data_IF_816881264607
#
_entry.id   IF_816881264607
#
_cell.length_a   1.000
_cell.length_b   1.000
_cell.length_c   1.000
_cell.angle_alpha   90.00
_cell.angle_beta   90.00
_cell.angle_gamma   90.00
#
_symmetry.space_group_name_H-M   'P 1'
#
loop_
_entity.id
_entity.type
_entity.pdbx_description
1 polymer ?
#
# COMPACT_ATOMS: atom_id res chain seq x y z
N UNK A 1 -17.29 17.96 -26.78
CA UNK A 1 -16.14 16.56 -26.00
C UNK A 1 -15.04 16.56 -27.13
N UNK A 2 -15.15 16.68 -28.69
CA UNK A 2 -14.34 16.11 -29.52
C UNK A 2 -13.18 17.69 -29.32
N UNK A 3 -13.37 18.60 -29.28
CA UNK A 3 -12.36 20.03 -29.25
C UNK A 3 -11.83 20.04 -27.54
N UNK A 4 -12.20 19.46 -26.76
CA UNK A 4 -11.27 18.99 -25.47
C UNK A 4 -10.23 18.15 -25.48
N UNK A 5 -10.71 16.88 -26.39
CA UNK A 5 -9.67 16.06 -26.58
C UNK A 5 -8.40 16.30 -27.11
N UNK A 6 -9.10 17.55 -28.50
CA UNK A 6 -7.79 17.43 -29.84
C UNK A 6 -6.90 18.44 -29.09
N UNK A 7 -7.62 19.70 -27.94
CA UNK A 7 -6.77 20.73 -27.33
C UNK A 7 -5.66 20.10 -26.42
N UNK A 8 -5.92 19.00 -25.42
CA UNK A 8 -5.55 18.28 -24.80
C UNK A 8 -4.20 17.26 -25.55
N UNK A 9 -4.34 16.94 -26.84
CA UNK A 9 -3.20 16.33 -27.59
C UNK A 9 -2.03 16.93 -28.12
N UNK A 10 -2.99 18.56 -28.34
CA UNK A 10 -2.11 19.65 -29.20
C UNK A 10 -1.17 20.25 -27.28
N UNK A 11 -1.38 20.59 -26.64
CA UNK A 11 -0.93 20.68 -25.61
C UNK A 11 0.58 19.08 -24.92
N UNK A 12 0.03 18.11 -24.90
CA UNK A 12 0.82 17.20 -25.09
C UNK A 12 2.17 17.20 -26.01
N UNK A 13 1.62 17.44 -27.24
CA UNK A 13 2.73 16.95 -28.52
C UNK A 13 3.60 18.67 -28.44
N UNK A 14 3.23 19.77 -27.63
CA UNK A 14 3.71 20.95 -27.79
C UNK A 14 4.63 21.18 -26.11
N UNK A 15 4.05 20.02 -25.08
CA UNK A 15 4.98 19.58 -23.85
C UNK A 15 6.09 19.06 -24.55
N UNK A 16 6.33 18.03 -25.08
CA UNK A 16 7.05 16.92 -25.62
C UNK A 16 8.36 17.94 -26.10
N UNK A 17 7.50 18.30 -27.47
CA UNK A 17 8.58 19.18 -27.99
C UNK A 17 9.23 20.49 -27.78
N UNK A 18 8.87 20.86 -26.32
CA UNK A 18 9.36 22.72 -25.52
C UNK A 18 10.37 22.43 -24.76
N UNK A 19 9.85 20.58 -24.34
CA UNK A 19 9.89 20.97 -22.56
C UNK A 19 10.46 19.21 -22.59
N UNK A 20 10.49 18.45 -23.30
CA UNK A 20 10.81 16.90 -23.22
C UNK A 20 10.00 16.07 -22.14
N UNK A 21 8.85 16.32 -21.57
CA UNK A 21 7.52 16.27 -20.49
C UNK A 21 6.14 15.52 -21.28
N UNK A 22 5.70 14.94 -20.77
CA UNK A 22 4.44 15.15 -21.25
C UNK A 22 3.64 15.77 -20.70
N UNK A 23 3.65 16.94 -19.46
CA UNK A 23 3.27 17.19 -19.02
C UNK A 23 3.73 18.55 -18.86
N UNK A 24 3.41 19.79 -19.39
CA UNK A 24 4.34 20.91 -19.37
C UNK A 24 3.61 21.86 -18.27
N UNK A 25 2.45 21.57 -17.78
CA UNK A 25 1.75 22.31 -15.99
C UNK A 25 3.20 21.83 -15.41
N UNK A 26 3.79 20.62 -15.03
CA UNK A 26 4.65 20.06 -14.45
C UNK A 26 6.26 20.79 -14.39
N UNK A 27 6.39 21.39 -15.62
CA UNK A 27 7.53 22.28 -15.65
C UNK A 27 7.70 23.12 -14.88
N UNK A 28 6.82 23.80 -14.45
CA UNK A 28 7.24 25.06 -13.76
C UNK A 28 6.68 24.80 -12.33
N UNK A 29 6.61 23.48 -11.85
CA UNK A 29 6.78 23.12 -10.17
C UNK A 29 7.65 23.24 -9.53
N UNK A 30 9.04 23.49 -9.86
CA UNK A 30 10.14 23.86 -9.23
C UNK A 30 9.78 25.52 -9.28
N UNK A 31 9.41 26.17 -9.87
CA UNK A 31 9.36 27.53 -9.59
C UNK A 31 8.01 27.77 -8.40
N UNK A 32 7.13 26.96 -8.33
CA UNK A 32 5.84 27.12 -7.74
C UNK A 32 5.98 26.44 -6.29
N UNK A 33 6.90 25.37 -6.27
CA UNK A 33 7.19 25.15 -5.17
C UNK A 33 8.34 25.88 -4.19
N UNK A 34 9.15 26.61 -5.04
CA UNK A 34 9.94 27.86 -4.38
C UNK A 34 8.86 28.86 -3.66
N UNK A 35 7.63 29.34 -4.64
CA UNK A 35 6.81 30.43 -4.16
C UNK A 35 5.80 30.20 -2.76
N UNK A 36 5.37 28.32 -2.99
CA UNK A 36 4.40 27.72 -2.72
C UNK A 36 4.38 26.57 -2.41
N UNK A 37 4.68 25.35 -2.12
CA UNK A 37 4.65 23.88 -2.09
C UNK A 37 3.18 23.31 -2.45
N UNK A 38 2.32 24.46 -2.19
CA UNK A 38 0.62 24.08 -2.35
C UNK A 38 0.52 23.99 -3.29
N UNK A 39 1.07 24.98 -4.65
CA UNK A 39 1.08 25.27 -5.87
C UNK A 39 1.19 23.70 -6.75
N UNK A 40 2.18 23.15 -6.71
CA UNK A 40 2.62 21.47 -7.30
C UNK A 40 1.72 21.72 -7.91
N UNK A 41 1.84 20.61 -9.28
CA UNK A 41 0.97 20.41 -9.76
C UNK A 41 1.28 18.51 -10.01
N UNK A 42 2.65 17.99 -10.29
CA UNK A 42 2.92 16.66 -10.50
C UNK A 42 2.20 15.29 -9.65
N UNK A 43 1.85 16.43 -7.73
CA UNK A 43 1.19 15.56 -6.85
C UNK A 43 0.67 16.16 -6.17
N UNK A 44 -0.41 15.70 -5.52
CA UNK A 44 -1.32 16.78 -4.77
C UNK A 44 -0.55 17.10 -3.10
N UNK A 45 -0.18 18.15 -3.05
CA UNK A 45 0.71 18.48 -1.63
C UNK A 45 -0.36 18.27 -0.63
N UNK A 46 0.47 18.20 0.56
CA UNK A 46 -0.31 17.70 1.61
C UNK A 46 0.29 18.47 2.31
N UNK A 47 0.00 19.31 3.25
CA UNK A 47 0.86 19.83 4.59
C UNK A 47 0.84 19.20 5.81
N UNK A 48 1.67 18.55 6.78
CA UNK A 48 1.61 18.30 8.15
C UNK A 48 1.15 19.21 9.20
N UNK A 49 0.03 18.93 9.39
CA UNK A 49 -0.65 19.66 10.45
C UNK A 49 0.21 19.29 11.89
N UNK A 50 -0.15 17.67 12.26
CA UNK A 50 0.50 17.23 13.65
C UNK A 50 1.29 16.35 12.99
N UNK A 51 1.90 16.06 13.68
CA UNK A 51 3.02 14.67 14.61
C UNK A 51 2.56 14.45 15.94
N UNK A 52 2.34 12.90 15.95
CA UNK A 52 1.73 11.97 16.96
C UNK A 52 2.71 11.05 17.48
N UNK A 53 3.23 10.98 18.72
CA UNK A 53 3.56 9.71 18.80
C UNK A 53 2.82 8.49 19.47
N UNK A 54 2.86 7.45 18.90
CA UNK A 54 1.88 6.28 19.01
C UNK A 54 2.81 5.26 19.95
N UNK A 55 4.19 5.08 19.37
CA UNK A 55 4.47 3.99 20.26
C UNK A 55 6.31 4.32 20.22
N UNK A 56 7.20 4.04 20.97
CA UNK A 56 8.80 3.77 20.79
C UNK A 56 8.90 3.85 19.12
N UNK A 57 8.82 3.22 18.09
CA UNK A 57 8.73 3.25 16.77
C UNK A 57 7.68 3.50 15.92
N UNK A 58 6.36 4.24 16.34
CA UNK A 58 5.82 4.62 15.06
C UNK A 58 5.11 6.04 15.42
N UNK A 59 4.83 6.68 14.42
CA UNK A 59 4.10 7.82 14.79
C UNK A 59 2.81 7.74 13.67
N UNK A 60 1.67 9.12 14.11
CA UNK A 60 0.68 9.30 13.31
C UNK A 60 0.73 10.63 12.56
N UNK A 61 0.93 10.71 11.27
CA UNK A 61 0.91 11.94 10.50
C UNK A 61 -0.04 12.28 10.68
N UNK A 62 -0.82 13.86 10.72
CA UNK A 62 -1.73 14.70 10.72
C UNK A 62 -1.98 15.37 9.60
N UNK A 63 -2.29 14.95 8.24
CA UNK A 63 -2.49 16.15 6.74
C UNK A 63 -3.04 16.89 6.38
N UNK A 64 -3.05 17.74 6.02
CA UNK A 64 -3.73 18.39 5.13
C UNK A 64 -3.64 18.34 3.48
N UNK A 65 -4.52 17.68 2.77
CA UNK A 65 -4.39 17.66 1.09
C UNK A 65 -5.03 18.57 0.96
N UNK A 66 -4.43 19.28 -0.73
CA UNK A 66 -4.88 20.18 -0.87
C UNK A 66 -6.27 19.85 -1.38
N UNK A 67 -7.14 20.86 -1.28
CA UNK A 67 -8.65 21.09 -2.35
C UNK A 67 -9.12 19.96 -2.78
N UNK A 68 -7.87 19.97 -3.89
CA UNK A 68 -8.41 19.14 -5.44
C UNK A 68 -8.12 17.47 -5.37
N UNK A 69 -7.28 16.84 -3.93
CA UNK A 69 -7.34 15.57 -3.61
C UNK A 69 -8.95 14.97 -3.96
N UNK A 70 -9.00 13.65 -4.05
CA UNK A 70 -10.49 13.18 -4.88
C UNK A 70 -10.70 12.51 -3.28
N UNK A 71 -10.54 12.58 -1.78
CA UNK A 71 -10.71 11.20 -1.25
C UNK A 71 -10.37 10.19 -1.20
N UNK A 72 -10.85 9.06 -0.47
CA UNK A 72 -10.70 7.75 -0.40
C UNK A 72 -11.49 6.73 0.07
N UNK A 73 -11.73 5.43 0.30
CA UNK A 73 -12.55 4.96 1.18
C UNK A 73 -11.88 3.95 1.71
N UNK A 74 -11.70 3.43 3.28
CA UNK A 74 -11.34 3.32 4.17
C UNK A 74 -10.85 1.69 3.66
N UNK A 75 -9.93 1.69 4.46
CA UNK A 75 -8.57 0.31 4.23
C UNK A 75 -7.61 0.75 2.65
N UNK A 76 -7.84 1.74 2.40
CA UNK A 76 -7.18 2.45 1.02
C UNK A 76 -5.94 2.63 1.54
N UNK A 77 -5.28 3.06 0.47
CA UNK A 77 -3.83 3.75 0.40
C UNK A 77 -3.16 4.70 -0.46
N UNK A 78 -2.41 5.21 0.49
CA UNK A 78 -1.39 6.25 -0.78
C UNK A 78 -0.42 6.30 -1.01
N UNK A 79 0.19 6.77 -1.59
CA UNK A 79 1.58 6.77 -1.70
C UNK A 79 1.86 8.36 -1.74
N UNK A 80 3.38 8.42 -1.09
CA UNK A 80 3.88 9.53 -0.34
C UNK A 80 4.95 9.54 -0.94
N UNK A 81 5.09 10.84 -1.65
CA UNK A 81 6.60 11.22 -2.47
C UNK A 81 6.97 12.75 -1.23
N UNK A 82 8.61 12.36 -0.96
CA UNK A 82 9.43 13.06 -0.21
C UNK A 82 10.76 13.31 -0.76
N UNK A 83 11.56 14.41 -0.32
CA UNK A 83 12.50 14.53 -0.79
C UNK A 83 13.43 13.69 0.13
N UNK A 84 14.73 12.82 0.00
CA UNK A 84 15.70 12.37 0.88
C UNK A 84 16.90 12.31 0.23
N UNK A 85 17.99 13.75 0.82
CA UNK A 85 18.99 13.50 -0.01
C UNK A 85 19.43 13.75 -1.25
N UNK A 86 18.40 15.30 -1.62
CA UNK A 86 18.35 15.94 -2.62
C UNK A 86 17.21 14.60 -4.17
N UNK A 87 16.68 13.79 -3.52
CA UNK A 87 16.45 12.50 -4.19
C UNK A 87 14.65 11.85 -3.69
N UNK A 88 13.69 12.43 -5.09
CA UNK A 88 12.11 12.23 -4.76
C UNK A 88 12.57 10.40 -4.80
N UNK A 89 11.57 10.54 -3.26
CA UNK A 89 11.22 9.08 -2.62
C UNK A 89 9.58 8.93 -3.12
N UNK A 90 9.27 7.62 -3.21
CA UNK A 90 7.70 7.43 -3.20
C UNK A 90 7.85 5.93 -2.57
N UNK A 91 6.74 6.18 -0.81
CA UNK A 91 6.70 5.38 -0.53
C UNK A 91 5.14 4.86 -0.17
N UNK A 92 4.39 3.77 -0.25
CA UNK A 92 3.13 3.36 0.19
C UNK A 92 2.28 3.06 1.57
N UNK A 93 1.41 3.85 2.21
CA UNK A 93 0.99 3.55 3.13
C UNK A 93 -0.12 4.09 3.53
N UNK A 94 -1.02 3.22 4.07
CA UNK A 94 -2.50 2.60 4.49
C UNK A 94 -3.06 4.01 5.19
N UNK A 95 -4.23 4.84 4.66
CA UNK A 95 -5.01 5.48 5.23
C UNK A 95 -5.49 4.98 6.85
N UNK A 96 -4.97 5.63 7.74
CA UNK A 96 -5.29 5.46 9.27
C UNK A 96 -6.64 6.08 10.02
N UNK A 97 -7.45 6.95 8.83
CA UNK A 97 -8.33 7.67 9.52
C UNK A 97 -9.49 7.26 8.48
N UNK A 98 -10.68 7.54 8.87
CA UNK A 98 -11.59 7.25 8.51
C UNK A 98 -11.69 8.37 7.76
N UNK A 99 -12.24 7.83 6.08
CA UNK A 99 -13.17 8.80 5.25
C UNK A 99 -13.78 10.35 5.56
N UNK A 100 -14.55 10.52 6.84
CA UNK A 100 -14.94 11.05 7.48
C UNK A 100 -14.28 12.70 7.69
N UNK A 101 -13.38 12.05 8.53
CA UNK A 101 -12.20 13.20 8.68
C UNK A 101 -11.81 13.87 7.74
N UNK A 102 -11.90 13.18 6.47
CA UNK A 102 -11.14 14.03 5.18
C UNK A 102 -12.51 14.84 4.95
N UNK A 103 -14.24 14.34 4.80
CA UNK A 103 -14.78 15.11 4.47
C UNK A 103 -15.52 16.18 5.49
N UNK A 104 -15.16 16.28 6.32
CA UNK A 104 -15.48 16.93 7.56
C UNK A 104 -14.58 18.17 7.81
N UNK A 105 -13.19 18.01 7.62
CA UNK A 105 -12.11 18.68 8.19
C UNK A 105 -11.28 18.72 7.29
N UNK A 106 -11.44 17.73 6.02
CA UNK A 106 -10.17 18.02 4.91
C UNK A 106 -8.58 17.77 5.63
N UNK A 107 -8.56 16.73 6.48
CA UNK A 107 -7.78 16.21 7.43
C UNK A 107 -7.78 14.47 6.96
N UNK A 108 -6.47 13.95 6.87
CA UNK A 108 -6.13 12.52 6.80
C UNK A 108 -5.64 11.82 7.60
N UNK A 109 -4.86 10.73 7.91
CA UNK A 109 -3.92 10.40 8.80
C UNK A 109 -3.27 9.25 8.36
N UNK A 110 -1.64 9.38 8.39
CA UNK A 110 -0.77 8.14 8.11
C UNK A 110 -0.47 8.01 9.44
N UNK A 111 -0.20 6.46 9.89
CA UNK A 111 0.49 5.93 10.94
C UNK A 111 1.78 4.75 10.52
N UNK A 112 2.87 5.36 10.44
CA UNK A 112 3.98 5.07 9.95
C UNK A 112 4.73 4.48 11.00
N UNK A 113 5.36 3.30 10.79
CA UNK A 113 6.24 2.49 11.69
C UNK A 113 7.81 3.15 11.21
N UNK A 114 8.71 2.88 11.88
CA UNK A 114 9.86 3.20 11.61
C UNK A 114 10.31 1.39 11.37
N UNK A 115 11.08 1.17 9.87
CA UNK A 115 11.88 -0.14 9.83
C UNK A 115 13.20 0.03 10.33
N UNK A 116 13.87 -0.69 10.73
CA UNK A 116 15.12 -1.04 11.08
C UNK A 116 16.09 -0.55 9.23
N UNK A 117 17.04 0.05 9.14
CA UNK A 117 17.44 0.28 7.60
C UNK A 117 16.63 1.02 6.10
N UNK A 118 15.10 1.58 6.52
CA UNK A 118 14.42 2.18 5.63
C UNK A 118 14.62 3.24 5.76
N UNK A 119 15.08 3.73 4.72
CA UNK A 119 14.93 5.45 3.84
C UNK A 119 14.01 5.86 4.26
N UNK A 120 13.25 5.85 4.15
CA UNK A 120 11.70 6.62 4.38
C UNK A 120 11.29 6.95 5.38
N UNK A 121 11.26 6.01 5.75
CA UNK A 121 10.69 5.89 7.05
C UNK A 121 11.75 5.93 8.18
N UNK A 122 12.97 6.15 8.42
CA UNK A 122 13.71 6.68 9.29
C UNK A 122 13.58 8.12 8.94
N UNK A 123 13.97 8.42 7.59
CA UNK A 123 14.00 10.17 7.30
C UNK A 123 12.05 11.21 7.68
N UNK A 124 11.10 10.27 7.94
CA UNK A 124 9.41 10.91 8.22
C UNK A 124 9.53 10.65 9.49
N UNK A 125 10.09 9.60 10.47
CA UNK A 125 11.13 9.98 11.92
C UNK A 125 11.69 11.25 12.51
N UNK A 126 12.91 10.87 11.61
CA UNK A 126 13.83 12.01 12.07
C UNK A 126 14.19 13.34 11.84
N UNK A 127 13.42 13.68 10.27
CA UNK A 127 13.41 15.26 9.75
C UNK A 127 12.30 16.05 9.23
N UNK A 128 10.91 15.06 9.32
CA UNK A 128 9.64 15.34 9.44
C UNK A 128 8.98 16.51 10.69
N UNK A 129 8.59 17.90 10.15
CA UNK A 129 8.10 18.92 11.07
C UNK A 129 7.02 19.33 10.81
N UNK A 130 5.85 19.11 11.11
CA UNK A 130 4.63 20.37 11.56
C UNK A 130 4.77 21.42 10.35
N UNK A 131 4.24 22.09 9.77
CA UNK A 131 4.23 22.87 8.83
C UNK A 131 4.88 22.37 7.28
N UNK A 132 5.72 21.26 7.54
CA UNK A 132 6.32 20.25 5.93
C UNK A 132 5.03 20.23 4.93
N UNK A 133 5.73 20.33 3.81
CA UNK A 133 4.57 19.82 2.72
C UNK A 133 5.13 18.75 1.78
N UNK A 134 4.36 17.44 2.13
CA UNK A 134 4.43 16.07 1.16
C UNK A 134 3.89 16.27 0.27
N UNK A 135 3.88 15.11 -0.81
CA UNK A 135 3.42 14.61 -1.84
C UNK A 135 2.63 13.87 -1.56
N UNK A 136 1.29 14.06 -1.96
CA UNK A 136 0.13 12.52 -1.75
C UNK A 136 -0.15 12.45 -2.88
N UNK A 137 0.03 11.00 -3.75
CA UNK A 137 -0.81 10.07 -4.49
C UNK A 137 -2.14 10.45 -4.50
N UNK A 138 -3.15 9.73 -5.43
CA UNK A 138 -4.21 9.35 -5.70
C UNK A 138 -4.70 8.03 -4.58
N UNK A 139 -5.79 7.91 -3.94
CA UNK A 139 -5.74 6.34 -2.88
C UNK A 139 -6.28 5.15 -3.87
N UNK A 140 -5.82 4.12 -3.77
CA UNK A 140 -6.08 3.42 -4.35
C UNK A 140 -5.90 1.66 -3.04
N UNK A 141 -6.07 0.83 -3.85
CA UNK A 141 -6.46 -0.54 -3.05
C UNK A 141 -7.55 -0.82 -3.13
N UNK A 142 -8.32 -2.09 -2.77
CA UNK A 142 -9.05 -3.27 -2.86
C UNK A 142 -9.95 -3.50 -1.43
N UNK A 143 -8.52 -3.47 -0.50
CA UNK A 143 -8.85 -4.19 1.38
C UNK A 143 -10.27 -3.38 1.95
N UNK A 144 -11.54 -3.44 1.22
CA UNK A 144 -12.42 -2.57 1.71
C UNK A 144 -13.58 -3.03 2.17
N UNK A 145 -14.73 -2.40 2.85
CA UNK A 145 -15.27 -3.10 3.83
C UNK A 145 -16.48 -3.76 3.05
N UNK A 146 -16.48 -4.79 3.40
CA UNK A 146 -17.87 -5.77 2.69
C UNK A 146 -19.30 -4.19 2.03
N UNK A 147 -20.21 -4.54 1.17
CA UNK A 147 -21.26 -4.12 1.08
C UNK A 147 -21.78 -5.29 0.25
N UNK A 148 -23.20 -5.50 0.49
CA UNK A 148 -23.91 -5.38 1.90
C UNK A 148 -22.66 -5.63 3.11
N UNK A 149 -23.64 -5.17 4.70
CA UNK A 149 -22.86 -5.50 5.77
C UNK A 149 -22.66 -7.05 5.81
N UNK A 150 -21.68 -7.53 6.54
CA UNK A 150 -21.94 -8.94 6.44
C UNK A 150 -20.70 -8.85 7.83
N UNK A 151 -20.76 -9.91 8.74
CA UNK A 151 -20.19 -10.22 9.86
C UNK A 151 -18.24 -10.39 9.49
N UNK A 152 -17.72 -9.58 9.75
CA UNK A 152 -16.08 -9.75 9.60
C UNK A 152 -15.33 -9.94 10.67
N UNK A 153 -13.95 -10.23 10.68
CA UNK A 153 -12.62 -11.04 11.38
C UNK A 153 -11.31 -10.24 11.05
N UNK A 154 -11.45 -9.02 11.33
CA UNK A 154 -10.00 -8.53 11.31
C UNK A 154 -8.42 -9.25 11.97
N UNK A 155 -7.64 -9.71 11.60
CA UNK A 155 -6.40 -10.69 12.09
C UNK A 155 -5.18 -9.56 11.49
N UNK A 156 -5.06 -8.47 12.51
CA UNK A 156 -4.41 -7.84 12.11
C UNK A 156 -2.65 -7.47 13.24
N UNK A 157 -1.33 -7.11 12.55
CA UNK A 157 -0.36 -7.62 13.20
C UNK A 157 0.73 -6.38 13.19
N UNK A 158 0.98 -5.76 14.23
CA UNK A 158 1.76 -4.44 14.13
C UNK A 158 1.02 -3.33 13.59
N UNK A 159 2.07 -3.01 12.17
CA UNK A 159 1.13 -1.69 11.56
C UNK A 159 0.56 -1.59 10.82
N UNK A 160 0.51 -3.44 10.47
CA UNK A 160 -0.86 -4.16 9.66
C UNK A 160 -2.31 -3.52 10.72
N UNK A 161 -2.11 -2.66 11.57
CA UNK A 161 -3.79 -2.14 12.10
C UNK A 161 -3.95 -0.81 11.54
N UNK A 162 -3.62 -0.42 10.86
CA UNK A 162 -3.89 0.95 9.69
C UNK A 162 -5.22 0.94 9.14
N UNK A 163 -4.97 -0.17 8.12
CA UNK A 163 -6.44 0.03 6.98
C UNK A 163 -7.58 -0.59 8.23
N UNK A 164 -7.12 -1.40 9.31
CA UNK A 164 -7.94 -1.77 10.11
C UNK A 164 -8.48 -0.99 10.74
N UNK A 165 -7.66 0.21 11.29
CA UNK A 165 -7.97 1.53 12.27
C UNK A 165 -9.36 2.19 11.31
N UNK A 166 -8.77 2.95 9.83
CA UNK A 166 -9.83 3.40 9.12
C UNK A 166 -11.33 2.60 8.64
N UNK A 167 -10.96 1.10 8.69
CA UNK A 167 -12.27 0.54 8.53
C UNK A 167 -13.02 0.56 9.74
N UNK A 168 -12.27 0.36 11.23
CA UNK A 168 -13.56 0.50 11.96
C UNK A 168 -14.17 1.99 12.76
N UNK A 169 -13.05 2.90 12.29
CA UNK A 169 -13.58 3.91 12.60
C UNK A 169 -15.10 4.37 11.67
N UNK A 170 -14.84 3.88 10.42
CA UNK A 170 -15.65 4.29 9.52
C UNK A 170 -17.49 3.39 9.85
N UNK A 171 -17.21 1.82 10.18
CA UNK A 171 -17.69 1.14 10.28
C UNK A 171 -18.61 1.64 11.60
N UNK A 172 -17.84 2.10 12.72
CA UNK A 172 -18.87 2.49 13.95
C UNK A 172 -19.02 4.07 13.62
N UNK A 173 -19.13 5.04 12.50
CA UNK A 173 -19.51 6.19 12.18
C UNK A 173 -20.96 5.95 12.01
N UNK A 174 -20.86 4.97 11.12
CA UNK A 174 -22.17 4.45 9.81
C UNK A 174 -22.92 3.74 10.66
N UNK A 175 -22.67 3.38 11.84
CA UNK A 175 -23.65 2.21 12.62
C UNK A 175 -23.71 0.87 12.00
N UNK A 176 -22.44 0.16 11.32
CA UNK A 176 -22.54 -1.14 11.20
C UNK A 176 -22.66 -2.14 12.26
N UNK A 177 -24.09 -2.38 11.88
CA UNK A 177 -24.43 -3.76 13.06
C UNK A 177 -23.91 -5.53 13.04
N UNK A 178 -23.70 -5.29 11.78
CA UNK A 178 -22.83 -6.83 11.64
C UNK A 178 -21.73 -7.19 12.96
N UNK A 179 -21.55 -8.21 13.32
CA UNK A 179 -20.35 -8.47 14.14
C UNK A 179 -19.26 -8.28 14.11
N UNK A 180 -18.37 -8.02 14.37
CA UNK A 180 -16.79 -7.25 14.13
C UNK A 180 -15.49 -7.63 15.16
N UNK A 181 -15.07 -8.78 14.73
CA UNK A 181 -13.63 -9.36 15.76
C UNK A 181 -12.66 -9.01 15.43
N UNK A 182 -11.74 -7.55 16.02
CA UNK A 182 -10.42 -7.49 15.74
C UNK A 182 -9.61 -8.49 16.80
N UNK A 183 -8.51 -9.72 15.93
CA UNK A 183 -7.48 -10.28 16.45
C UNK A 183 -6.12 -9.42 16.61
N UNK A 184 -6.00 -8.29 17.48
CA UNK A 184 -4.77 -7.51 17.11
C UNK A 184 -3.70 -8.17 18.24
N UNK A 185 -2.59 -8.59 16.68
CA UNK A 185 -1.01 -8.91 17.34
C UNK A 185 0.00 -7.89 17.65
N UNK A 186 0.52 -7.56 18.95
CA UNK A 186 1.86 -6.69 18.97
C UNK A 186 3.12 -7.83 19.75
N UNK A 187 4.10 -6.95 19.50
CA UNK A 187 5.02 -7.57 20.51
C UNK A 187 5.03 -7.44 21.93
N UNK A 188 4.64 -6.41 22.74
CA UNK A 188 4.62 -6.13 23.83
C UNK A 188 3.50 -4.95 23.89
N UNK A 189 2.66 -5.17 24.95
CA UNK A 189 1.40 -4.20 24.91
C UNK A 189 1.72 -2.90 24.87
N UNK A 190 3.26 -2.14 25.34
CA UNK A 190 3.87 -0.64 24.84
C UNK A 190 3.68 -0.56 23.04
N UNK A 191 3.68 -2.06 22.19
CA UNK A 191 3.48 -1.64 21.00
C UNK A 191 2.46 -1.64 20.34
N UNK A 192 1.19 -1.47 21.25
CA UNK A 192 -0.14 -1.07 20.53
C UNK A 192 -0.19 0.06 20.05
N UNK A 193 -0.30 0.19 18.60
CA UNK A 193 -0.73 1.53 17.92
C UNK A 193 -2.10 1.81 18.24
N UNK A 194 -2.40 2.79 18.57
CA UNK A 194 -3.73 3.98 18.96
C UNK A 194 -4.47 3.25 19.73
N UNK A 195 -3.17 2.66 20.70
CA UNK A 195 -4.21 2.41 21.78
C UNK A 195 -5.61 2.86 22.49
N UNK A 196 -5.41 4.30 22.67
CA UNK A 196 -6.85 5.04 22.88
C UNK A 196 -7.86 5.10 22.32
N UNK A 197 -7.20 5.07 20.55
CA UNK A 197 -8.34 5.43 19.48
C UNK A 197 -9.01 3.81 19.87
N UNK A 198 -8.45 2.72 20.12
CA UNK A 198 -8.95 1.51 20.03
C UNK A 198 -10.02 0.85 21.34
N UNK A 199 -9.35 1.26 22.35
CA UNK A 199 -10.49 1.63 23.79
C UNK A 199 -11.72 1.76 23.56
N UNK A 200 -11.05 3.73 23.09
CA UNK A 200 -12.69 4.18 22.32
C UNK A 200 -13.63 3.79 21.89
N UNK A 201 -13.28 3.35 20.72
CA UNK A 201 -14.22 2.80 19.44
C UNK A 201 -14.58 1.13 20.08
N UNK A 202 -14.13 0.43 21.01
CA UNK A 202 -14.60 -0.55 21.97
C UNK A 202 -15.73 -0.40 22.34
N UNK A 203 -15.59 1.02 23.53
CA UNK A 203 -16.46 1.16 24.50
C UNK A 203 -17.85 2.16 23.45
N UNK A 204 -17.39 2.75 22.68
CA UNK A 204 -18.86 2.74 22.28
C UNK A 204 -19.58 2.10 20.84
N UNK A 205 -18.48 1.33 20.11
CA UNK A 205 -19.33 0.65 18.98
C UNK A 205 -19.36 -1.08 19.62
N UNK A 206 -20.50 -1.05 19.99
CA UNK A 206 -21.32 -2.00 20.49
C UNK A 206 -21.02 -3.88 19.92
N UNK A 207 -20.75 -3.76 18.38
CA UNK A 207 -20.75 -4.74 17.24
C UNK A 207 -19.40 -4.87 17.50
N UNK A 208 -18.54 -4.56 18.07
CA UNK A 208 -16.96 -4.73 18.21
C UNK A 208 -16.31 -5.13 19.24
N UNK A 209 -15.95 -6.57 18.90
CA UNK A 209 -14.79 -7.54 19.91
C UNK A 209 -13.41 -7.07 19.33
N UNK A 210 -12.59 -6.86 20.89
CA UNK A 210 -11.46 -6.22 20.57
C UNK A 210 -10.71 -7.16 21.88
N UNK A 211 -9.36 -7.66 20.97
CA UNK A 211 -8.96 -8.81 21.39
C UNK A 211 -7.17 -8.48 20.87
N UNK A 212 -6.83 -7.37 21.76
CA UNK A 212 -5.29 -7.53 21.94
C UNK A 212 -4.50 -8.35 22.62
N UNK A 213 -3.59 -8.98 21.88
CA UNK A 213 -2.63 -10.47 22.21
C UNK A 213 -0.84 -9.69 22.00
N UNK A 214 -0.25 -9.87 22.82
CA UNK A 214 1.21 -9.12 23.23
C UNK A 214 1.93 -11.17 23.29
N UNK A 215 2.27 -10.85 22.19
CA UNK A 215 3.08 -11.98 21.74
C UNK A 215 4.70 -12.04 21.93
N UNK A 216 5.14 -11.33 22.56
CA UNK A 216 6.54 -11.30 23.76
C UNK A 216 6.54 -11.18 25.23
N UNK A 217 5.23 -11.50 26.06
CA UNK A 217 5.27 -11.00 27.12
C UNK A 217 5.17 -12.52 28.01
N UNK A 218 4.87 -13.51 27.63
CA UNK A 218 4.76 -14.60 27.85
C UNK A 218 6.93 -15.52 27.87
N UNK A 219 6.74 -16.43 29.29
CA UNK A 219 7.92 -16.94 29.05
C UNK A 219 8.21 -17.77 27.46
N UNK A 220 7.14 -18.22 26.72
CA UNK A 220 6.75 -18.73 25.39
C UNK A 220 6.16 -17.66 24.54
N UNK A 221 7.28 -17.41 22.99
CA UNK A 221 6.05 -16.64 22.28
C UNK A 221 4.48 -16.92 22.26
N UNK A 222 3.76 -16.25 22.16
CA UNK A 222 2.16 -16.60 21.63
C UNK A 222 1.94 -16.04 20.49
N UNK A 223 1.79 -16.78 19.18
CA UNK A 223 1.59 -16.73 18.44
C UNK A 223 0.21 -17.03 18.12
N UNK A 224 -0.46 -16.40 16.76
CA UNK A 224 -1.97 -16.83 16.34
C UNK A 224 -2.05 -18.44 16.53
N UNK A 225 -3.05 -19.23 16.97
CA UNK A 225 -3.38 -20.33 17.28
C UNK A 225 -4.96 -20.68 16.65
N UNK A 226 -4.61 -22.06 16.55
CA UNK A 226 -6.73 -22.27 15.79
C UNK A 226 -7.78 -22.16 17.06
N UNK A 227 -7.50 -22.44 18.28
CA UNK A 227 -8.19 -22.11 19.01
C UNK A 227 -8.79 -20.75 19.70
N UNK A 228 -7.77 -19.61 19.23
CA UNK A 228 -8.27 -18.06 18.79
C UNK A 228 -9.72 -17.73 17.52
N UNK A 229 -9.06 -18.63 16.76
CA UNK A 229 -9.95 -18.70 15.48
C UNK A 229 -11.04 -19.33 16.15
N UNK A 230 -11.55 -20.60 16.94
CA UNK A 230 -12.34 -21.32 17.30
C UNK A 230 -13.36 -20.84 18.15
N UNK A 231 -12.12 -19.53 18.66
CA UNK A 231 -13.06 -18.80 20.13
C UNK A 231 -14.33 -17.32 18.90
N UNK A 232 -13.96 -17.38 18.06
CA UNK A 232 -14.65 -16.37 17.05
C UNK A 232 -16.08 -16.82 17.31
N UNK A 233 -17.26 -16.18 17.24
CA UNK A 233 -18.50 -16.79 17.45
C UNK A 233 -18.67 -16.58 16.02
N UNK A 234 -19.02 -17.73 15.03
CA UNK A 234 -19.88 -17.69 14.15
C UNK A 234 -19.08 -17.58 13.03
N UNK A 235 -17.38 -17.65 13.41
CA UNK A 235 -16.58 -17.64 12.36
C UNK A 235 -16.57 -18.12 11.02
N UNK A 236 -17.19 -19.18 10.28
CA UNK A 236 -17.36 -19.62 9.09
C UNK A 236 -18.39 -18.73 7.99
N UNK A 237 -19.12 -17.67 8.85
CA UNK A 237 -20.17 -17.13 8.14
C UNK A 237 -19.04 -15.14 8.02
N UNK A 238 -18.23 -15.59 8.38
CA UNK A 238 -17.45 -13.53 8.30
C UNK A 238 -16.25 -13.54 7.00
N UNK A 239 -16.53 -11.93 6.47
CA UNK A 239 -15.11 -12.30 5.55
C UNK A 239 -14.23 -11.44 6.59
N UNK A 240 -12.64 -12.35 5.89
CA UNK A 240 -11.62 -12.04 6.82
C UNK A 240 -10.71 -10.96 6.14
N UNK A 241 -10.24 -10.12 7.11
CA UNK A 241 -9.26 -8.89 7.22
C UNK A 241 -8.29 -9.49 7.46
N UNK A 242 -7.13 -9.83 6.45
CA UNK A 242 -5.55 -10.19 7.37
C UNK A 242 -4.92 -9.10 6.68
N UNK A 243 -4.10 -8.01 7.71
CA UNK A 243 -2.81 -7.35 7.29
C UNK A 243 -1.70 -7.31 8.53
N UNK A 244 -0.52 -7.62 8.16
CA UNK A 244 0.45 -7.78 9.17
C UNK A 244 1.93 -8.47 8.45
N UNK A 245 2.67 -8.83 9.58
CA UNK A 245 4.27 -9.52 9.03
C UNK A 245 4.01 -10.27 8.46
N UNK A 246 4.72 -11.33 6.97
CA UNK A 246 4.22 -12.86 6.67
C UNK A 246 3.95 -13.76 7.31
N UNK A 247 4.74 -13.82 8.48
CA UNK A 247 4.70 -15.09 9.63
C UNK A 247 3.43 -15.19 9.59
N UNK A 248 2.68 -13.96 10.05
CA UNK A 248 1.24 -13.42 10.59
C UNK A 248 0.46 -14.62 9.62
N UNK A 249 0.25 -13.71 8.45
CA UNK A 249 -0.32 -13.80 7.18
C UNK A 249 -0.14 -15.18 6.97
N UNK A 250 0.79 -15.92 6.61
CA UNK A 250 0.93 -17.28 6.05
C UNK A 250 0.42 -18.40 7.20
N UNK A 251 0.65 -17.81 8.42
CA UNK A 251 0.04 -19.04 9.82
C UNK A 251 -1.70 -18.84 9.50
N UNK A 252 -2.01 -17.62 9.30
CA UNK A 252 -3.91 -17.18 9.25
C UNK A 252 -4.38 -17.96 8.59
N UNK A 253 -3.74 -17.65 7.06
CA UNK A 253 -4.47 -18.16 5.73
C UNK A 253 -4.25 -20.06 5.71
N UNK A 254 -3.17 -20.15 6.29
CA UNK A 254 -2.99 -21.54 6.91
C UNK A 254 -4.24 -22.78 7.74
N UNK A 255 -4.15 -21.63 9.00
CA UNK A 255 -5.26 -21.80 9.81
C UNK A 255 -6.71 -21.55 9.04
N UNK A 256 -6.72 -20.82 8.41
CA UNK A 256 -8.49 -20.60 8.31
C UNK A 256 -8.26 -21.49 6.46
N UNK A 257 -7.63 -21.74 5.87
CA UNK A 257 -7.69 -23.05 4.65
C UNK A 257 -8.07 -23.93 5.38
N UNK A 258 -7.52 -24.67 6.48
CA UNK A 258 -7.38 -25.95 7.53
C UNK A 258 -9.13 -25.95 7.92
N UNK A 259 -9.65 -24.97 7.76
CA UNK A 259 -11.22 -24.47 8.27
C UNK A 259 -12.15 -24.20 7.30
N UNK A 260 -11.64 -24.56 6.06
CA UNK A 260 -12.41 -24.79 4.82
C UNK A 260 -13.40 -23.11 4.35
N UNK A 261 -12.31 -22.04 5.01
CA UNK A 261 -12.36 -20.88 4.17
C UNK A 261 -12.19 -20.82 2.75
N UNK A 262 -13.03 -20.49 1.98
CA UNK A 262 -13.01 -20.01 0.74
C UNK A 262 -11.77 -19.15 0.01
N UNK A 263 -11.24 -18.88 -0.75
CA UNK A 263 -10.39 -17.60 -0.73
C UNK A 263 -10.86 -16.01 -1.38
N UNK A 264 -12.08 -16.38 -1.57
CA UNK A 264 -12.47 -15.23 -2.08
C UNK A 264 -13.42 -14.37 -0.75
N UNK A 265 -13.79 -15.79 0.51
CA UNK A 265 -13.89 -14.89 1.87
C UNK A 265 -12.64 -14.09 2.44
N UNK A 266 -11.24 -15.01 1.95
CA UNK A 266 -10.34 -13.76 2.65
C UNK A 266 -9.79 -13.02 2.11
N UNK A 267 -9.52 -11.71 2.22
CA UNK A 267 -8.91 -10.29 2.07
C UNK A 267 -7.61 -10.11 2.55
N UNK A 268 -6.38 -9.92 1.91
CA UNK A 268 -5.40 -9.38 2.39
C UNK A 268 -4.63 -8.46 1.54
N UNK A 269 -3.83 -7.52 2.35
CA UNK A 269 -2.90 -6.48 2.13
C UNK A 269 -1.79 -6.61 2.65
N UNK A 270 -0.86 -6.74 2.02
CA UNK A 270 0.77 -6.19 2.36
C UNK A 270 1.49 -5.18 2.49
N UNK A 271 2.69 -4.98 3.41
CA UNK A 271 3.25 -4.17 3.61
C UNK A 271 4.47 -4.24 3.21
N UNK A 272 5.02 -5.59 2.74
CA UNK A 272 6.16 -6.01 2.24
C UNK A 272 5.76 -7.06 0.66
N UNK A 273 6.27 -7.04 0.00
CA UNK A 273 6.67 -7.90 -1.28
C UNK A 273 6.45 -9.74 -0.45
N UNK A 274 5.18 -10.33 -0.33
CA UNK A 274 5.66 -11.91 0.22
C UNK A 274 5.97 -12.13 -1.30
N UNK A 275 7.47 -13.16 -1.27
CA UNK A 275 7.60 -13.68 -1.98
C UNK A 275 7.49 -15.49 -2.01
N UNK A 276 6.81 -15.92 -3.00
CA UNK A 276 6.32 -16.83 -2.95
C UNK A 276 7.65 -17.57 -3.36
N UNK A 277 7.62 -19.36 -2.97
CA UNK A 277 8.96 -20.08 -2.87
C UNK A 277 8.62 -20.57 -4.32
N UNK A 278 9.24 -19.80 -5.10
CA UNK A 278 9.84 -19.99 -6.54
C UNK A 278 10.18 -21.28 -6.61
N UNK A 279 10.58 -21.94 -5.96
CA UNK A 279 11.18 -23.83 -5.81
C UNK A 279 12.16 -23.26 -6.59
N UNK A 280 12.64 -24.40 -7.49
CA UNK A 280 13.93 -24.84 -8.17
C UNK A 280 14.00 -24.38 -9.65
N UNK A 281 12.69 -23.21 -10.45
CA UNK A 281 12.58 -22.59 -11.07
C UNK A 281 13.47 -22.28 -11.79
N UNK A 282 14.30 -22.39 -13.19
CA UNK A 282 15.32 -21.51 -13.42
C UNK A 282 14.70 -20.01 -14.36
N UNK A 283 14.98 -19.15 -12.84
CA UNK A 283 14.51 -17.50 -13.20
C UNK A 283 15.92 -16.81 -13.50
N UNK A 284 15.40 -15.57 -14.31
CA UNK A 284 16.16 -14.90 -15.16
C UNK A 284 16.11 -14.81 -17.13
N UNK A 285 16.60 -14.55 -17.39
CA UNK A 285 16.90 -14.71 -18.63
C UNK A 285 17.13 -13.14 -19.54
N UNK A 286 17.13 -12.90 -20.85
CA UNK A 286 17.49 -11.60 -21.81
C UNK A 286 15.96 -10.77 -21.79
N UNK A 287 15.95 -9.34 -21.03
CA UNK A 287 14.85 -8.71 -21.26
C UNK A 287 15.36 -7.75 -22.33
N UNK A 288 14.47 -7.52 -23.25
CA UNK A 288 14.29 -6.98 -24.21
C UNK A 288 12.99 -5.74 -23.38
N UNK A 289 13.67 -4.29 -23.58
CA UNK A 289 12.74 -3.17 -23.42
C UNK A 289 13.18 -2.29 -25.26
N UNK A 290 11.63 -2.38 -25.56
CA UNK A 290 11.66 -2.56 -27.28
C UNK A 290 11.77 -1.18 -27.42
N UNK A 291 10.83 -0.74 -26.87
CA UNK A 291 10.81 1.33 -26.89
C UNK A 291 12.27 1.64 -26.38
N UNK A 292 13.08 1.34 -25.82
CA UNK A 292 14.58 1.85 -25.40
C UNK A 292 15.42 1.17 -26.08
N UNK A 293 15.23 0.60 -27.10
CA UNK A 293 16.13 -0.43 -27.85
C UNK A 293 17.13 -1.03 -26.90
N UNK A 294 16.75 -1.26 -25.74
CA UNK A 294 18.35 -1.91 -24.65
C UNK A 294 17.80 -3.63 -24.47
N UNK A 295 18.64 -4.22 -24.45
CA UNK A 295 18.39 -5.43 -24.26
C UNK A 295 19.44 -5.77 -23.06
N UNK A 296 19.11 -6.55 -21.88
CA UNK A 296 19.93 -6.99 -20.39
C UNK A 296 19.57 -8.22 -20.45
N UNK A 297 20.67 -8.72 -20.07
CA UNK A 297 20.72 -9.99 -19.32
C UNK A 297 20.16 -9.78 -17.45
N UNK A 298 19.68 -11.22 -17.10
CA UNK A 298 19.13 -11.07 -16.02
C UNK A 298 19.33 -12.37 -15.04
N UNK A 299 19.78 -12.63 -13.95
CA UNK A 299 20.38 -13.83 -13.47
C UNK A 299 19.38 -13.85 -12.29
N UNK A 300 18.64 -14.77 -12.03
CA UNK A 300 18.03 -15.07 -10.48
C UNK A 300 16.82 -14.21 -10.01
N UNK A 301 16.24 -13.89 -9.09
CA UNK A 301 14.91 -13.60 -8.80
C UNK A 301 14.43 -12.54 -9.07
N UNK A 302 15.34 -11.12 -10.22
CA UNK A 302 15.60 -9.59 -10.10
C UNK A 302 13.87 -9.61 -10.98
N UNK A 303 13.42 -8.38 -10.59
CA UNK A 303 12.11 -8.32 -11.05
C UNK A 303 12.33 -7.08 -12.24
N UNK A 304 11.20 -7.53 -13.19
CA UNK A 304 11.09 -6.55 -14.38
C UNK A 304 11.88 -4.57 -14.01
N UNK A 305 11.20 -4.68 -12.84
CA UNK A 305 11.64 -3.39 -12.39
C UNK A 305 12.55 -3.10 -12.05
N UNK A 306 13.30 -3.56 -11.25
CA UNK A 306 15.15 -3.72 -10.63
C UNK A 306 16.03 -3.80 -11.75
N UNK A 307 15.52 -4.62 -13.20
CA UNK A 307 16.25 -5.14 -14.17
C UNK A 307 16.11 -3.64 -15.20
N UNK A 308 14.88 -2.96 -15.01
CA UNK A 308 14.84 -1.74 -15.76
C UNK A 308 15.71 -0.38 -15.14
N UNK A 309 15.28 -0.51 -13.91
CA UNK A 309 16.36 0.38 -13.05
C UNK A 309 18.11 -0.04 -13.14
N UNK A 310 18.32 -1.34 -12.97
CA UNK A 310 19.36 -1.39 -13.19
C UNK A 310 20.46 -1.31 -14.24
N UNK A 311 19.24 -1.02 -15.68
CA UNK A 311 19.88 -0.85 -16.71
C UNK A 311 19.61 0.65 -16.78
N UNK A 312 19.38 1.93 -16.27
CA UNK A 312 19.59 3.20 -16.21
C UNK A 312 17.88 3.58 -16.82
N UNK A 313 16.64 2.51 -16.95
CA UNK A 313 15.51 3.14 -17.22
C UNK A 313 14.54 3.93 -16.15
N UNK A 314 13.77 4.61 -15.91
CA UNK A 314 13.12 5.22 -15.15
C UNK A 314 11.18 4.71 -15.33
N UNK A 315 11.36 3.65 -15.58
CA UNK A 315 9.44 2.96 -15.30
C UNK A 315 8.78 3.65 -14.78
N UNK A 316 7.57 4.14 -14.61
CA UNK A 316 6.59 4.47 -13.85
C UNK A 316 6.59 3.45 -12.64
N UNK A 317 6.68 4.01 -11.59
CA UNK A 317 6.29 2.72 -10.34
C UNK A 317 5.46 3.47 -9.25
N UNK A 318 5.09 2.92 -8.13
CA UNK A 318 4.64 3.46 -7.41
C UNK A 318 5.26 2.61 -5.84
N UNK A 319 3.90 1.95 -5.56
CA UNK A 319 3.78 0.85 -4.21
C UNK A 319 5.23 -0.30 -4.10
N UNK A 320 5.47 -0.83 -5.26
CA UNK A 320 6.76 -1.56 -5.73
C UNK A 320 6.22 -3.07 -5.01
N UNK A 321 5.01 -2.80 -4.87
CA UNK A 321 4.10 -4.37 -4.32
C UNK A 321 2.95 -5.03 -5.10
N UNK A 322 2.39 -4.84 -6.44
CA UNK A 322 2.10 -5.58 -7.15
C UNK A 322 0.64 -4.23 -6.56
N UNK A 323 0.33 -3.81 -5.84
CA UNK A 323 -0.93 -3.33 -5.23
C UNK A 323 -1.16 -2.12 -6.24
N UNK A 324 -1.12 -1.32 -6.50
CA UNK A 324 -0.99 0.32 -7.02
C UNK A 324 -1.00 0.30 -9.05
N UNK A 325 -1.17 -1.03 -9.43
CA UNK A 325 -0.85 -1.20 -10.79
C UNK A 325 -0.09 0.00 -11.63
N UNK A 326 0.45 0.88 -11.18
CA UNK A 326 0.97 2.04 -11.80
C UNK A 326 2.60 1.52 -12.16
N UNK A 327 3.10 0.50 -12.59
CA UNK A 327 3.93 -0.28 -13.05
C UNK A 327 3.42 -1.26 -14.17
N UNK A 328 2.12 -1.35 -14.33
CA UNK A 328 1.47 -2.12 -14.99
C UNK A 328 2.37 -1.58 -16.74
N UNK A 329 2.71 -2.98 -17.57
CA UNK A 329 3.39 -2.34 -18.58
C UNK A 329 3.01 -3.68 -20.08
N UNK A 330 3.15 -3.57 -21.03
CA UNK A 330 3.20 -4.36 -21.78
C UNK A 330 3.92 -5.47 -22.19
N UNK A 331 3.46 -6.42 -21.76
CA UNK A 331 4.86 -7.77 -22.23
C UNK A 331 4.28 -8.43 -23.52
N UNK A 332 5.36 -8.18 -24.90
CA UNK A 332 5.17 -8.45 -25.76
C UNK A 332 5.18 -9.80 -26.17
N UNK A 333 6.21 -10.82 -25.92
CA UNK A 333 6.79 -11.99 -25.34
C UNK A 333 7.32 -12.42 -24.35
N UNK A 334 7.54 -13.72 -24.20
CA UNK A 334 8.21 -14.57 -23.33
C UNK A 334 7.06 -14.39 -22.14
N UNK A 335 7.95 -15.39 -21.04
CA UNK A 335 6.97 -15.61 -19.93
C UNK A 335 7.69 -15.15 -18.58
N UNK A 336 7.12 -14.55 -17.97
CA UNK A 336 7.09 -13.92 -16.42
C UNK A 336 6.11 -15.02 -15.02
N UNK A 337 7.00 -14.70 -14.15
CA UNK A 337 6.00 -15.16 -12.77
C UNK A 337 5.95 -14.26 -12.11
N UNK A 338 4.65 -14.09 -11.81
CA UNK A 338 4.64 -13.48 -10.61
C UNK A 338 4.95 -13.85 -9.27
N UNK A 339 5.36 -12.53 -8.62
CA UNK A 339 6.03 -12.73 -7.72
C UNK A 339 5.55 -13.22 -6.22
N UNK A 340 4.47 -12.75 -6.17
CA UNK A 340 3.04 -12.59 -5.18
C UNK A 340 2.89 -13.87 -4.94
N UNK A 341 2.16 -14.81 -6.20
CA UNK A 341 1.24 -15.73 -5.98
C UNK A 341 1.84 -16.86 -6.90
N UNK A 342 3.23 -17.08 -7.45
CA UNK A 342 3.82 -17.89 -7.91
C UNK A 342 3.32 -18.82 -9.23
N UNK A 343 2.40 -17.34 -10.12
CA UNK A 343 1.84 -18.39 -11.51
C UNK A 343 2.57 -17.48 -12.32
N UNK A 344 3.11 -18.39 -13.53
CA UNK A 344 3.21 -18.20 -14.94
C UNK A 344 2.60 -17.19 -15.82
N UNK A 345 3.23 -16.29 -16.04
CA UNK A 345 2.16 -15.41 -17.26
C UNK A 345 2.32 -16.83 -18.90
N UNK A 346 1.56 -16.63 -19.41
CA UNK A 346 1.55 -17.26 -20.93
C UNK A 346 2.40 -16.17 -21.90
N UNK A 347 3.12 -16.85 -22.54
CA UNK A 347 3.99 -17.03 -23.84
C UNK A 347 3.76 -15.86 -24.31
N UNK A 348 2.20 -14.90 -24.95
CA UNK A 348 1.85 -14.25 -25.66
C UNK A 348 2.01 -12.83 -24.58
N UNK A 349 1.59 -11.87 -25.73
CA UNK A 349 0.94 -10.19 -25.49
C UNK A 349 0.04 -10.54 -23.95
N UNK A 350 0.34 -9.58 -23.01
CA UNK A 350 -0.34 -9.39 -21.57
C UNK A 350 0.22 -7.75 -20.87
N UNK A 351 -0.35 -7.75 -20.13
CA UNK A 351 -0.54 -6.63 -19.21
C UNK A 351 0.16 -7.14 -17.81
N UNK A 352 1.60 -7.03 -17.57
CA UNK A 352 2.33 -7.65 -16.15
C UNK A 352 2.25 -6.05 -15.54
N UNK A 353 2.84 -6.53 -14.06
CA UNK A 353 3.10 -5.63 -13.28
C UNK A 353 4.86 -5.77 -13.21
N UNK A 354 5.77 -4.64 -13.62
CA UNK A 354 7.10 -4.95 -13.68
C UNK A 354 7.52 -5.15 -12.13
N UNK A 355 6.71 -4.55 -11.10
CA UNK A 355 7.57 -4.66 -10.28
C UNK A 355 7.10 -6.02 -9.08
N UNK A 356 6.87 -6.99 -9.64
CA UNK A 356 6.01 -8.41 -8.90
C UNK A 356 6.32 -9.27 -10.24
N UNK A 357 6.82 -9.14 -11.04
CA UNK A 357 7.42 -9.96 -12.09
C UNK A 357 8.75 -10.17 -12.47
N UNK A 358 9.16 -11.16 -12.34
CA UNK A 358 10.91 -12.12 -12.24
C UNK A 358 10.25 -12.92 -13.91
N UNK A 359 11.25 -12.58 -14.89
CA UNK A 359 11.37 -13.35 -16.06
C UNK A 359 12.29 -14.83 -15.82
N UNK A 360 11.06 -15.28 -16.90
CA UNK A 360 11.66 -17.11 -17.07
C UNK A 360 11.97 -17.17 -18.18
N UNK A 361 13.17 -17.04 -19.09
CA UNK A 361 13.73 -16.85 -20.02
C UNK A 361 13.76 -15.88 -20.59
N UNK A 362 13.66 -15.59 -21.74
CA UNK A 362 13.74 -14.32 -22.93
C UNK A 362 12.57 -13.58 -22.50
N UNK A 363 12.66 -12.50 -22.51
CA UNK A 363 10.99 -11.91 -22.39
C UNK A 363 11.11 -10.52 -23.00
N UNK A 364 10.29 -9.98 -23.53
CA UNK A 364 9.83 -8.29 -24.12
C UNK A 364 8.76 -7.60 -24.07
N UNK A 365 9.47 -6.44 -23.38
CA UNK A 365 8.68 -5.18 -23.19
C UNK A 365 8.43 -4.24 -23.95
N UNK A 366 7.44 -3.47 -23.71
CA UNK A 366 7.01 -2.21 -24.38
C UNK A 366 7.10 -0.98 -23.52
N UNK A 367 8.48 -0.83 -23.52
CA UNK A 367 9.43 0.07 -22.57
C UNK A 367 10.40 0.63 -22.95
#
# INVERSE_FOLDING_TARGET
MLAKQTQQKALHWLGRQLFNRDDPEAFFDPLLERINPMWVQEYTPARVEQILSETGDTKTLVLKPARRWSGFRAGQHVNICVEVDGIRRNRTFSLSSSPLLWQEQGLVTLTIKRLPGGLVTNWLHDHLQTGAVIGLGEAFGDFLIPEPAQPVLFIAGGSGITPVLSQLETMAAQDYRAPVTLLYFVRTRDDVIAREKLLALKARYSALTLNIIATNESREPRYLRGQDLDAVPGIKARQVYLCGPKGLMDLAQGLLSERGFADADIHSTFFSVPSANLGNETLGGEVQFESSQMMVGSEGDATLLEIAEAAGLTPRHGCRMGICHQCSCRKTTGTVINRLTGQASGPGEETVQLCISVPRGPVSLDL
#
